data_IF_518891696506
#
_entry.id   IF_518891696506
#
_cell.length_a   1.000
_cell.length_b   1.000
_cell.length_c   1.000
_cell.angle_alpha   90.00
_cell.angle_beta   90.00
_cell.angle_gamma   90.00
#
_symmetry.space_group_name_H-M   'P 1'
#
loop_
_entity.id
_entity.type
_entity.pdbx_description
1 polymer ?
#
# COMPACT_ATOMS: atom_id res chain seq x y z
N UNK A 1 -13.25 -17.75 -7.42
CA UNK A 1 -13.32 -16.70 -6.60
C UNK A 1 -14.10 -14.75 -6.74
N UNK A 2 -14.61 -14.35 -6.09
CA UNK A 2 -15.03 -13.32 -5.98
C UNK A 2 -14.31 -12.04 -6.56
N UNK A 3 -14.75 -11.25 -7.39
CA UNK A 3 -13.36 -10.20 -7.56
C UNK A 3 -13.34 -9.59 -7.00
N UNK A 4 -12.31 -9.44 -6.34
CA UNK A 4 -11.51 -8.17 -5.45
C UNK A 4 -10.86 -7.16 -6.05
N UNK A 5 -11.72 -5.68 -5.79
CA UNK A 5 -10.90 -4.48 -6.48
C UNK A 5 -10.20 -3.81 -5.42
N UNK A 6 -9.41 -3.52 -5.59
CA UNK A 6 -8.39 -2.59 -4.69
C UNK A 6 -8.40 -1.12 -5.29
N UNK A 7 -8.41 -0.40 -3.52
CA UNK A 7 -8.24 1.42 -3.97
C UNK A 7 -6.69 1.91 -4.06
N UNK A 8 -6.49 2.57 -4.65
CA UNK A 8 -5.09 2.85 -4.80
C UNK A 8 -4.89 4.60 -4.50
N UNK A 9 -4.37 5.03 -3.55
CA UNK A 9 -4.59 6.36 -2.58
C UNK A 9 -2.81 6.81 -2.67
N UNK A 10 -2.61 8.22 -3.25
CA UNK A 10 -1.40 8.66 -2.97
C UNK A 10 -1.78 10.15 -2.27
N UNK A 11 -1.21 9.94 -0.73
CA UNK A 11 -1.00 11.01 0.12
C UNK A 11 0.17 11.88 0.13
N UNK A 12 0.33 13.18 -0.57
CA UNK A 12 1.78 13.87 -0.85
C UNK A 12 1.58 15.32 0.82
N UNK A 13 2.72 14.94 1.27
CA UNK A 13 2.93 15.63 2.49
C UNK A 13 3.86 16.58 2.27
N UNK A 14 3.90 18.12 2.17
CA UNK A 14 4.98 18.58 2.20
C UNK A 14 6.18 18.67 3.30
N UNK A 15 7.57 18.27 2.96
CA UNK A 15 8.30 18.50 4.15
C UNK A 15 9.21 19.61 4.74
N UNK A 16 9.85 19.69 5.93
CA UNK A 16 10.33 20.81 6.09
C UNK A 16 11.52 20.78 5.70
N UNK A 17 12.33 22.12 5.32
CA UNK A 17 13.78 21.67 4.74
C UNK A 17 14.60 20.82 5.58
N UNK A 18 15.62 19.71 4.97
CA UNK A 18 16.17 19.43 5.87
C UNK A 18 16.01 18.50 6.63
N UNK A 19 14.55 18.07 6.52
CA UNK A 19 13.82 16.99 7.25
C UNK A 19 14.48 15.27 6.97
N UNK A 20 14.91 14.49 7.45
CA UNK A 20 15.34 12.99 7.55
C UNK A 20 14.13 12.36 7.20
N UNK A 21 14.37 11.89 5.54
CA UNK A 21 13.54 11.01 5.06
C UNK A 21 13.73 9.75 5.62
N UNK A 22 14.87 9.44 6.22
CA UNK A 22 15.33 7.99 6.98
C UNK A 22 14.63 7.79 8.04
N UNK A 23 14.24 8.71 8.71
CA UNK A 23 13.93 9.10 10.24
C UNK A 23 12.41 9.08 9.80
N UNK A 24 11.90 9.40 9.37
CA UNK A 24 10.35 9.76 8.85
C UNK A 24 9.93 8.16 8.50
N UNK A 25 10.38 7.34 7.60
CA UNK A 25 10.68 6.74 7.49
C UNK A 25 10.01 5.88 8.20
N UNK A 26 11.44 5.65 9.43
CA UNK A 26 11.72 4.64 10.04
C UNK A 26 10.13 4.71 11.59
N UNK A 27 9.75 6.11 11.49
CA UNK A 27 8.48 6.35 12.18
C UNK A 27 7.35 5.98 11.92
N UNK A 28 6.86 6.32 10.65
CA UNK A 28 5.93 5.53 10.22
C UNK A 28 5.75 3.74 10.17
N UNK A 29 6.94 3.54 9.72
CA UNK A 29 7.01 1.34 9.85
C UNK A 29 7.00 1.53 11.27
N UNK A 30 7.55 1.98 12.21
CA UNK A 30 6.79 1.52 13.85
C UNK A 30 6.08 1.53 14.19
N UNK A 31 5.10 2.60 13.81
CA UNK A 31 3.83 3.66 13.93
C UNK A 31 2.83 2.24 13.59
N UNK A 32 2.96 1.86 11.64
CA UNK A 32 2.38 1.10 11.24
C UNK A 32 2.22 -0.35 11.87
N UNK A 33 3.72 -1.23 12.58
CA UNK A 33 3.47 -2.40 13.35
C UNK A 33 2.61 -2.23 14.46
N UNK A 34 2.70 -1.21 15.28
CA UNK A 34 2.06 -0.92 16.25
C UNK A 34 0.33 -1.08 16.11
N UNK A 35 0.09 -0.45 14.68
CA UNK A 35 -1.66 -0.54 14.23
C UNK A 35 -2.04 -1.90 13.85
N UNK A 36 -0.54 -2.82 13.71
CA UNK A 36 -0.66 -4.42 12.68
C UNK A 36 -0.76 -4.69 13.97
N UNK A 37 -0.03 -4.81 15.34
CA UNK A 37 -0.27 -5.56 16.22
C UNK A 37 -1.54 -5.11 17.07
N UNK A 38 -2.31 -3.94 16.96
CA UNK A 38 -3.57 -4.04 17.54
C UNK A 38 -4.81 -4.20 16.67
N UNK A 39 -4.38 -4.58 14.95
CA UNK A 39 -5.89 -5.46 14.28
C UNK A 39 -5.04 -6.18 13.22
N UNK A 40 -5.10 -7.07 14.11
CA UNK A 40 -3.85 -8.01 13.29
C UNK A 40 -4.05 -8.58 11.60
N UNK A 41 -5.21 -8.48 11.41
CA UNK A 41 -6.38 -8.69 10.37
C UNK A 41 -6.01 -8.03 9.07
N UNK A 42 -5.54 -6.91 9.43
CA UNK A 42 -5.01 -6.08 8.37
C UNK A 42 -4.05 -6.19 7.44
N UNK A 43 -3.04 -7.25 7.98
CA UNK A 43 -1.95 -7.58 7.50
C UNK A 43 -2.26 -8.78 6.86
N UNK A 44 -3.22 -9.41 6.82
CA UNK A 44 -4.17 -10.78 6.29
C UNK A 44 -3.71 -10.87 4.92
N UNK A 45 -3.91 -12.03 4.30
CA UNK A 45 -4.20 -12.08 2.77
C UNK A 45 -5.57 -12.76 2.49
N UNK A 46 -6.41 -11.91 1.61
CA UNK A 46 -7.74 -12.51 1.36
C UNK A 46 -7.38 -14.14 0.74
N UNK A 47 -8.22 -15.07 1.29
CA UNK A 47 -8.08 -16.17 0.55
C UNK A 47 -9.89 -16.47 0.90
N UNK A 48 -10.08 -18.12 0.20
CA UNK A 48 -11.03 -18.72 0.03
C UNK A 48 -11.34 -19.17 1.01
N UNK A 49 -13.37 -19.56 1.54
CA UNK A 49 -12.80 -19.48 3.38
C UNK A 49 -12.80 -21.14 3.52
N UNK A 50 -11.97 -21.61 4.09
CA UNK A 50 -11.63 -22.79 4.83
C UNK A 50 -13.12 -23.73 4.67
N UNK A 51 -12.83 -25.15 4.35
CA UNK A 51 -14.06 -25.95 4.17
C UNK A 51 -15.54 -25.50 3.82
N UNK A 52 -15.30 -25.01 3.03
CA UNK A 52 -16.92 -24.27 2.73
C UNK A 52 -16.86 -24.90 1.33
N UNK A 53 -17.90 -24.94 0.29
CA UNK A 53 -18.50 -25.01 -0.86
C UNK A 53 -17.31 -24.01 -1.86
N UNK A 54 -16.77 -24.53 -2.69
CA UNK A 54 -16.38 -23.36 -3.75
C UNK A 54 -17.65 -22.79 -4.11
N UNK A 55 -18.18 -23.29 -4.55
CA UNK A 55 -19.76 -22.49 -5.14
C UNK A 55 -20.21 -21.53 -4.52
N UNK A 56 -20.14 -21.58 -3.36
CA UNK A 56 -20.47 -20.06 -2.19
C UNK A 56 -20.12 -18.79 -2.31
N UNK A 57 -18.63 -19.10 -3.24
CA UNK A 57 -17.58 -17.55 -3.45
C UNK A 57 -17.29 -16.50 -1.79
N UNK A 58 -17.39 -17.59 -0.74
CA UNK A 58 -17.13 -16.81 0.31
C UNK A 58 -15.59 -16.90 0.23
N UNK A 59 -15.49 -15.45 1.34
CA UNK A 59 -13.77 -15.22 0.90
C UNK A 59 -13.33 -14.77 2.60
N UNK A 60 -12.16 -14.99 3.49
CA UNK A 60 -11.88 -15.01 4.49
C UNK A 60 -10.28 -14.33 4.51
N UNK A 61 -9.97 -13.68 5.60
CA UNK A 61 -8.46 -12.83 6.01
C UNK A 61 -8.29 -13.60 6.82
N UNK A 62 -6.64 -14.41 6.00
CA UNK A 62 -5.57 -15.30 6.52
C UNK A 62 -4.60 -14.41 7.41
N UNK A 63 -3.97 -15.26 8.14
CA UNK A 63 -2.82 -14.54 8.60
C UNK A 63 -1.39 -14.87 7.54
N UNK A 64 -1.13 -13.38 7.34
CA UNK A 64 0.44 -13.57 6.18
C UNK A 64 1.45 -14.21 6.95
N UNK A 65 1.86 -15.27 6.19
CA UNK A 65 3.19 -15.62 6.80
C UNK A 65 4.36 -14.96 6.51
N UNK A 66 4.17 -13.83 5.27
CA UNK A 66 5.40 -12.81 5.50
C UNK A 66 4.97 -11.64 6.06
N UNK A 67 3.95 -11.47 6.43
CA UNK A 67 3.93 -10.06 7.20
C UNK A 67 3.52 -9.35 6.58
N UNK A 68 3.52 -7.59 6.58
CA UNK A 68 3.23 -6.39 5.80
C UNK A 68 5.10 -6.08 5.32
N UNK A 69 4.75 -5.50 4.04
CA UNK A 69 5.69 -4.94 3.50
C UNK A 69 5.64 -3.52 3.23
N UNK A 70 6.49 -2.80 4.08
CA UNK A 70 6.77 -0.96 3.48
C UNK A 70 7.78 -0.60 3.01
N UNK A 71 8.28 -0.28 1.74
CA UNK A 71 9.32 -0.28 0.88
C UNK A 71 9.28 1.15 1.21
N UNK A 72 10.90 1.69 1.10
CA UNK A 72 11.44 3.01 0.65
C UNK A 72 11.74 3.21 -0.66
N UNK A 73 11.62 4.14 -0.62
CA UNK A 73 12.24 4.76 -2.40
C UNK A 73 12.29 6.23 -2.37
N UNK A 74 13.50 6.62 -2.37
CA UNK A 74 14.03 8.34 -2.79
C UNK A 74 13.69 8.46 -4.50
N UNK A 75 12.29 9.25 -4.81
CA UNK A 75 12.11 9.64 -5.96
C UNK A 75 12.45 11.34 -6.12
N UNK A 76 13.46 12.03 -5.36
CA UNK A 76 13.49 13.41 -5.54
C UNK A 76 13.85 13.73 -6.71
N UNK A 77 14.84 12.65 -7.91
CA UNK A 77 15.36 12.52 -9.36
C UNK A 77 14.62 12.45 -10.07
N UNK A 78 13.42 11.88 -9.80
CA UNK A 78 12.37 11.28 -10.57
C UNK A 78 11.00 12.23 -10.85
N UNK A 79 10.55 12.50 -9.81
CA UNK A 79 9.27 13.32 -9.47
C UNK A 79 9.43 14.85 -9.04
N UNK A 80 8.60 15.46 -9.95
CA UNK A 80 8.27 17.23 -9.38
C UNK A 80 8.38 17.17 -7.83
N UNK A 81 8.87 18.52 -7.67
CA UNK A 81 9.06 18.70 -6.31
C UNK A 81 7.41 19.23 -6.09
N UNK A 82 7.09 19.38 -4.74
CA UNK A 82 6.09 19.28 -4.19
C UNK A 82 4.83 20.85 -4.57
N UNK A 83 6.18 21.65 -4.62
CA UNK A 83 6.12 23.37 -4.92
C UNK A 83 5.20 22.79 -7.11
N UNK A 84 5.73 22.40 -7.24
CA UNK A 84 5.57 22.21 -8.84
C UNK A 84 4.43 21.36 -8.84
N UNK A 85 4.03 20.23 -7.94
CA UNK A 85 2.72 19.53 -8.12
C UNK A 85 1.54 19.97 -7.61
N UNK A 86 2.12 21.07 -6.39
CA UNK A 86 1.04 21.64 -5.95
C UNK A 86 0.13 22.53 -7.15
N UNK A 87 1.04 23.29 -7.79
CA UNK A 87 0.60 24.96 -8.47
C UNK A 87 0.20 24.15 -9.78
N UNK A 88 0.29 22.53 -9.94
CA UNK A 88 -0.71 21.88 -11.08
C UNK A 88 -1.94 20.95 -10.30
N UNK A 89 -2.30 21.22 -9.02
CA UNK A 89 -3.12 20.65 -8.24
C UNK A 89 -3.20 19.14 -8.37
N UNK A 90 -1.72 18.34 -8.12
CA UNK A 90 -1.95 17.42 -8.29
C UNK A 90 -2.08 16.34 -9.09
N UNK A 91 -1.71 16.47 -10.09
CA UNK A 91 -1.97 15.61 -11.76
C UNK A 91 -1.68 14.34 -11.69
N UNK A 92 -2.58 13.58 -11.74
CA UNK A 92 -2.71 11.93 -11.48
C UNK A 92 -1.14 11.05 -12.36
N UNK A 93 -1.06 12.22 -13.88
CA UNK A 93 -0.19 11.83 -14.67
C UNK A 93 1.60 11.87 -14.17
N UNK A 94 1.14 12.86 -13.05
CA UNK A 94 2.69 12.90 -12.59
C UNK A 94 2.85 11.59 -11.67
N UNK A 95 2.23 10.93 -11.16
CA UNK A 95 1.90 9.59 -9.98
C UNK A 95 1.87 8.18 -10.84
N UNK A 96 3.42 8.00 -11.63
CA UNK A 96 3.36 6.66 -12.30
C UNK A 96 2.94 5.44 -11.17
N UNK A 97 2.39 4.45 -11.88
CA UNK A 97 2.25 3.52 -11.24
C UNK A 97 3.66 2.52 -11.66
N UNK A 98 4.23 2.68 -12.48
CA UNK A 98 5.66 1.85 -12.80
C UNK A 98 6.79 2.19 -11.70
N UNK A 99 6.72 3.53 -11.30
CA UNK A 99 7.31 4.44 -9.62
C UNK A 99 6.73 4.01 -8.64
N UNK A 100 5.84 4.20 -8.44
CA UNK A 100 5.22 4.43 -7.04
C UNK A 100 5.01 3.07 -6.28
N UNK A 101 5.17 1.39 -7.45
CA UNK A 101 4.47 0.38 -6.92
C UNK A 101 3.17 0.16 -7.93
N UNK A 102 3.76 -1.43 -8.23
CA UNK A 102 2.25 -2.06 -9.08
C UNK A 102 0.66 -1.80 -8.28
N UNK A 103 0.30 -0.98 -9.18
CA UNK A 103 -1.38 -1.73 -8.47
C UNK A 103 -1.06 -3.01 -8.84
N UNK A 104 -1.14 -4.03 -7.58
CA UNK A 104 -1.38 -5.40 -7.86
C UNK A 104 -2.96 -5.47 -8.32
N UNK A 105 -3.39 -5.42 -8.90
CA UNK A 105 -4.92 -6.22 -9.14
C UNK A 105 -4.63 -7.27 -8.02
N UNK A 106 -5.15 -7.59 -7.17
CA UNK A 106 -5.07 -8.19 -5.76
C UNK A 106 -4.99 -9.56 -6.23
N UNK A 107 -3.54 -10.84 -6.43
CA UNK A 107 -3.58 -11.70 -7.09
C UNK A 107 -4.71 -12.53 -7.24
N UNK A 108 -5.34 -13.04 -8.48
CA UNK A 108 -6.43 -13.87 -8.32
C UNK A 108 -5.78 -14.71 -8.09
N UNK A 109 -6.38 -15.77 -6.68
CA UNK A 109 -6.35 -16.65 -6.23
C UNK A 109 -6.11 -18.04 -7.39
N UNK A 110 -5.35 -19.47 -7.02
CA UNK A 110 -4.79 -19.87 -8.31
C UNK A 110 -6.15 -20.64 -8.43
N UNK A 111 -5.66 -21.15 -9.84
CA UNK A 111 -6.85 -21.67 -10.57
C UNK A 111 -6.92 -23.05 -10.52
#
# INVERSE_FOLDING_TARGET
MPRLYGIFLVLCFPLASGADKLQIYKNLKKGLAHTVTSIPWIAGVIGPEEGQDPKTRRVQIDDSPSGFKFPYKDLSDTLPSYAALKEKSFPPSEFSTAQLGPIDVMPQGPD
#
